data_IF_072596993019
#
_entry.id   IF_072596993019
#
_cell.length_a   1.000
_cell.length_b   1.000
_cell.length_c   1.000
_cell.angle_alpha   90.00
_cell.angle_beta   90.00
_cell.angle_gamma   90.00
#
_symmetry.space_group_name_H-M   'P 1'
#
loop_
_entity.id
_entity.type
_entity.pdbx_description
1 polymer ?
#
# COMPACT_ATOMS: atom_id res chain seq x y z
N UNK A 1 -16.59 -27.55 -13.10
CA UNK A 1 -16.03 -25.96 -13.63
C UNK A 1 -16.12 -25.43 -11.88
N UNK A 2 -14.91 -25.07 -11.73
CA UNK A 2 -14.50 -24.24 -10.56
C UNK A 2 -15.58 -22.77 -10.27
N UNK A 3 -15.88 -22.34 -9.16
CA UNK A 3 -16.65 -21.45 -9.39
C UNK A 3 -15.55 -20.09 -9.61
N UNK A 4 -16.06 -18.63 -10.57
CA UNK A 4 -15.16 -17.75 -10.58
C UNK A 4 -15.32 -16.99 -8.69
N UNK A 5 -14.66 -16.60 -8.62
CA UNK A 5 -14.81 -16.18 -7.21
C UNK A 5 -14.74 -15.28 -7.17
N UNK A 6 -15.77 -14.36 -6.70
CA UNK A 6 -16.53 -13.10 -6.81
C UNK A 6 -14.94 -12.25 -6.24
N UNK A 7 -14.75 -11.09 -7.03
CA UNK A 7 -13.22 -10.11 -7.01
C UNK A 7 -13.17 -9.32 -5.81
N UNK A 8 -12.69 -9.81 -5.00
CA UNK A 8 -12.85 -8.82 -3.55
C UNK A 8 -12.80 -7.27 -4.12
N UNK A 9 -13.75 -6.20 -3.18
CA UNK A 9 -13.66 -5.02 -3.54
C UNK A 9 -12.81 -4.40 -2.74
N UNK A 10 -12.65 -3.77 -4.03
CA UNK A 10 -11.31 -2.42 -3.47
C UNK A 10 -11.57 -1.76 -2.53
N UNK A 11 -10.99 -1.20 -1.43
CA UNK A 11 -11.53 -0.77 -0.34
C UNK A 11 -10.64 0.52 0.36
N UNK A 12 -10.86 1.91 0.72
CA UNK A 12 -10.00 2.54 1.66
C UNK A 12 -10.89 3.40 2.69
N UNK A 13 -10.35 3.17 3.46
CA UNK A 13 -11.03 4.37 4.76
C UNK A 13 -9.70 5.07 5.60
N UNK A 14 -9.95 6.30 5.53
CA UNK A 14 -9.02 7.41 6.37
C UNK A 14 -9.48 7.54 7.22
N UNK A 15 -8.36 8.10 8.56
CA UNK A 15 -8.91 8.14 10.08
C UNK A 15 -7.10 9.43 10.10
N UNK A 16 -7.77 10.45 10.77
CA UNK A 16 -7.09 11.23 11.47
C UNK A 16 -6.91 11.05 12.75
N UNK A 17 -6.20 10.96 13.72
CA UNK A 17 -5.99 11.26 14.77
C UNK A 17 -5.33 12.55 15.48
N UNK A 18 -6.28 13.54 15.75
CA UNK A 18 -5.72 14.79 15.58
C UNK A 18 -4.97 15.27 16.79
N UNK A 19 -4.89 14.23 18.10
CA UNK A 19 -4.18 15.25 19.23
C UNK A 19 -2.39 14.42 19.24
N UNK A 20 -2.57 13.58 17.73
CA UNK A 20 -0.95 13.46 17.33
C UNK A 20 -0.53 14.02 15.46
N UNK A 21 -1.98 14.33 15.17
CA UNK A 21 -1.42 15.05 13.59
C UNK A 21 -1.39 13.53 12.93
N UNK A 22 -1.60 12.74 13.35
CA UNK A 22 -1.37 11.44 12.32
C UNK A 22 -2.69 11.11 11.29
N UNK A 23 -2.75 10.72 9.79
CA UNK A 23 -3.04 10.43 8.92
C UNK A 23 -3.24 9.16 8.87
N UNK A 24 -4.10 8.07 9.21
CA UNK A 24 -4.32 6.79 8.76
C UNK A 24 -4.85 6.17 7.88
N UNK A 25 -4.58 5.63 6.71
CA UNK A 25 -5.22 5.00 5.57
C UNK A 25 -5.25 2.93 5.72
N UNK A 26 -6.39 2.86 6.40
CA UNK A 26 -6.42 1.13 6.27
C UNK A 26 -7.03 0.93 4.20
N UNK A 27 -6.53 0.21 3.48
CA UNK A 27 -6.83 0.14 2.85
C UNK A 27 -6.61 -1.76 1.87
N UNK A 28 -7.53 -1.81 1.14
CA UNK A 28 -7.46 -3.32 0.30
C UNK A 28 -7.99 -2.80 -1.03
N UNK A 29 -6.65 -2.93 -1.71
CA UNK A 29 -6.28 -3.47 -3.17
C UNK A 29 -5.62 -4.31 -3.59
N UNK A 30 -6.41 -4.95 -4.99
CA UNK A 30 -6.23 -6.13 -5.81
C UNK A 30 -5.80 -6.10 -7.44
N UNK A 31 -6.41 -4.89 -7.83
CA UNK A 31 -5.74 -4.01 -8.90
C UNK A 31 -5.69 -2.81 -9.77
N UNK A 32 -5.47 -2.22 -8.19
CA UNK A 32 -4.88 -0.47 -8.37
C UNK A 32 -3.78 -0.57 -8.04
N UNK A 33 -3.10 0.35 -8.66
CA UNK A 33 -1.86 0.52 -8.96
C UNK A 33 -1.62 2.19 -8.49
N UNK A 34 -1.10 2.72 -7.28
CA UNK A 34 -0.47 4.27 -7.01
C UNK A 34 0.79 4.50 -8.03
N UNK A 35 0.38 5.65 -8.96
CA UNK A 35 1.36 6.08 -9.90
C UNK A 35 2.67 6.41 -9.18
N UNK A 36 3.58 6.55 -9.64
CA UNK A 36 5.08 7.41 -8.79
C UNK A 36 4.70 8.69 -8.34
N UNK A 37 5.01 9.01 -6.86
CA UNK A 37 4.60 10.24 -6.05
C UNK A 37 5.41 9.93 -4.76
N UNK A 38 4.90 11.41 -4.38
CA UNK A 38 6.17 11.69 -2.70
C UNK A 38 5.12 12.30 -1.85
N UNK A 39 6.03 12.34 -0.75
CA UNK A 39 4.88 12.91 0.50
C UNK A 39 5.90 13.97 0.92
N UNK A 40 5.23 15.41 2.12
CA UNK A 40 5.91 15.81 2.71
C UNK A 40 6.47 15.01 4.06
N UNK A 41 5.61 13.93 4.19
CA UNK A 41 6.02 13.49 5.82
C UNK A 41 5.72 12.42 5.63
N UNK A 42 6.81 11.39 7.18
CA UNK A 42 6.84 10.35 6.72
C UNK A 42 6.00 9.35 6.09
N UNK A 43 5.67 7.97 5.33
CA UNK A 43 4.68 6.82 5.48
C UNK A 43 5.64 5.58 6.09
N UNK A 44 5.02 5.40 7.56
CA UNK A 44 4.86 3.79 8.40
C UNK A 44 3.39 2.83 7.19
N UNK A 45 3.99 1.60 6.56
CA UNK A 45 3.16 0.78 6.43
C UNK A 45 3.02 -0.28 6.81
N UNK A 46 2.22 -1.44 7.25
CA UNK A 46 1.91 -2.64 7.69
C UNK A 46 1.47 -2.96 6.70
N UNK A 47 1.64 -4.77 6.10
CA UNK A 47 0.80 -5.31 5.22
C UNK A 47 0.09 -5.68 6.23
N UNK A 48 -1.15 -6.04 5.96
CA UNK A 48 -2.16 -7.00 7.23
C UNK A 48 -2.35 -8.31 6.09
N UNK A 49 -2.20 -8.26 5.22
CA UNK A 49 -2.68 -9.44 3.98
C UNK A 49 -2.19 -9.35 2.59
N UNK A 50 -2.04 -10.41 2.03
CA UNK A 50 -1.48 -10.22 0.57
C UNK A 50 0.14 -9.85 0.32
N UNK A 51 0.49 -9.44 -0.60
CA UNK A 51 1.91 -8.98 -0.66
C UNK A 51 1.72 -7.87 -1.72
N UNK A 52 2.64 -6.71 -1.29
CA UNK A 52 2.88 -5.66 -1.70
C UNK A 52 4.09 -5.42 -2.49
N UNK A 53 4.11 -4.41 -3.42
CA UNK A 53 5.28 -4.21 -4.02
C UNK A 53 5.28 -2.48 -4.83
N UNK A 54 6.25 -2.14 -4.89
CA UNK A 54 6.92 -0.91 -4.90
C UNK A 54 7.92 -0.37 -5.78
N UNK A 55 8.17 0.59 -6.24
CA UNK A 55 9.58 0.61 -7.18
C UNK A 55 10.07 1.99 -6.26
N UNK A 56 10.91 2.09 -5.86
CA UNK A 56 11.55 3.01 -4.81
C UNK A 56 13.47 3.44 -5.34
N UNK A 57 13.85 4.56 -5.90
CA UNK A 57 15.13 4.58 -6.08
C UNK A 57 15.65 3.72 -7.34
N UNK A 58 14.57 3.27 -8.37
CA UNK A 58 14.86 2.89 -9.60
C UNK A 58 14.89 1.24 -9.28
N UNK A 59 14.87 0.58 -8.04
CA UNK A 59 14.79 -0.76 -8.06
C UNK A 59 12.82 -1.16 -7.54
N UNK A 60 12.75 -2.26 -7.60
CA UNK A 60 11.31 -2.62 -6.77
C UNK A 60 11.17 -3.58 -5.86
N UNK A 61 10.85 -3.10 -4.73
CA UNK A 61 10.88 -3.90 -3.68
C UNK A 61 9.62 -5.03 -3.43
N UNK A 62 9.55 -6.10 -2.67
CA UNK A 62 8.47 -6.77 -2.12
C UNK A 62 8.29 -7.04 -0.86
N UNK A 63 6.89 -6.25 -0.18
CA UNK A 63 6.93 -6.59 1.43
C UNK A 63 5.75 -7.91 1.62
N UNK A 64 6.06 -9.05 2.19
CA UNK A 64 5.33 -9.94 2.41
C UNK A 64 4.58 -9.43 3.78
N UNK A 65 3.15 -10.32 4.06
CA UNK A 65 2.40 -10.10 4.60
C UNK A 65 2.84 -10.02 6.14
N UNK A 66 2.31 -8.76 6.91
CA UNK A 66 2.91 -8.35 8.28
C UNK A 66 4.06 -8.03 8.24
N UNK A 67 4.77 -7.50 6.67
CA UNK A 67 6.30 -6.82 6.69
C UNK A 67 5.96 -5.59 6.99
N UNK A 68 6.59 -4.49 6.95
CA UNK A 68 6.53 -3.06 6.75
C UNK A 68 6.92 -2.25 5.89
N UNK A 69 6.54 -1.47 5.95
CA UNK A 69 7.29 -0.34 4.59
C UNK A 69 7.32 1.44 5.61
N UNK A 70 8.97 1.61 5.15
CA UNK A 70 8.91 2.99 5.66
C UNK A 70 9.44 3.63 4.68
N UNK A 71 8.84 4.77 4.29
CA UNK A 71 9.31 5.68 3.59
C UNK A 71 9.20 7.68 3.86
N UNK A 72 10.60 7.74 3.29
CA UNK A 72 11.09 8.74 3.57
C UNK A 72 10.46 10.26 3.00
N UNK A 73 10.11 11.34 3.88
CA UNK A 73 9.65 12.81 2.83
C UNK A 73 10.68 12.78 1.51
N UNK A 74 9.93 13.33 0.47
CA UNK A 74 10.48 13.68 -0.69
C UNK A 74 10.78 12.32 -1.20
N UNK A 75 11.03 11.20 -0.94
CA UNK A 75 11.22 10.39 -1.78
C UNK A 75 10.25 9.62 -2.91
N UNK A 76 10.65 10.01 -4.22
CA UNK A 76 9.27 9.53 -5.23
C UNK A 76 9.13 7.65 -5.06
N UNK A 77 7.99 7.43 -4.65
CA UNK A 77 7.73 5.32 -4.75
C UNK A 77 6.47 5.35 -5.52
N UNK A 78 6.28 3.84 -5.72
CA UNK A 78 4.48 3.54 -6.60
C UNK A 78 4.01 2.81 -5.19
N UNK A 79 2.84 2.41 -5.31
CA UNK A 79 2.48 1.04 -4.93
C UNK A 79 1.42 0.76 -5.67
N UNK A 80 1.45 -0.90 -5.21
CA UNK A 80 0.94 -2.27 -6.39
C UNK A 80 0.78 -3.32 -5.37
N UNK A 81 -0.27 -4.21 -5.51
CA UNK A 81 -0.35 -5.67 -5.59
C UNK A 81 0.79 -6.28 -6.16
N UNK A 82 1.48 -7.06 -5.19
CA UNK A 82 2.58 -7.63 -6.40
C UNK A 82 2.35 -9.24 -6.70
N UNK A 83 0.98 -9.61 -6.43
CA UNK A 83 0.49 -10.53 -7.22
C UNK A 83 -1.07 -10.26 -8.11
N UNK A 84 -0.79 -10.49 -8.96
CA UNK A 84 -1.91 -10.95 -9.57
C UNK A 84 -3.17 -11.98 -9.07
N UNK A 85 -4.53 -11.60 -9.11
CA UNK A 85 -5.50 -12.81 -8.51
C UNK A 85 -5.73 -13.54 -9.75
#
# INVERSE_FOLDING_TARGET
MKPLMARAEEQRKFFHHRELDIELLHAYHVDFAYPPHSHDHYVLGLIERGVQSFTYRRNKYITPPHGLILLNPGEVHTGEPATSN
#
